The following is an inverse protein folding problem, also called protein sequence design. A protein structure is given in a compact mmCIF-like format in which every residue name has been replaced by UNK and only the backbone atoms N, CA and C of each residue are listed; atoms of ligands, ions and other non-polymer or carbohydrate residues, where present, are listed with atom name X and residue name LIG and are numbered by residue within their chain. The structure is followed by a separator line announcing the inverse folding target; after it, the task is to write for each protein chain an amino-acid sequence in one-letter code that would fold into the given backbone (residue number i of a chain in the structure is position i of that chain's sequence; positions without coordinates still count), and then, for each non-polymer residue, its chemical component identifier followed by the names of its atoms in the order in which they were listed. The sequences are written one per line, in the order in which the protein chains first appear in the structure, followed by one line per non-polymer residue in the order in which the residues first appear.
data_IF_790132363861
#
_entry.id   IF_790132363861
#
_cell.length_a   1.000
_cell.length_b   1.000
_cell.length_c   1.000
_cell.angle_alpha   90.00
_cell.angle_beta   90.00
_cell.angle_gamma   90.00
#
_symmetry.space_group_name_H-M   'P 1'
#
loop_
_entity.id
_entity.type
_entity.pdbx_description
1 polymer ?
#
# COMPACT_ATOMS: atom_id res chain seq x y z
N UNK A 1 17.33 18.83 29.40
CA UNK A 1 16.39 18.39 29.49
C UNK A 1 15.65 17.88 28.47
N UNK A 2 14.92 17.39 29.61
CA UNK A 2 13.73 15.90 29.22
C UNK A 2 14.14 15.03 27.70
N UNK A 3 15.04 13.75 27.52
CA UNK A 3 14.63 12.71 26.60
C UNK A 3 13.29 12.19 26.60
N UNK A 4 12.29 12.81 26.18
CA UNK A 4 11.17 12.02 25.94
C UNK A 4 11.35 12.06 24.69
N UNK A 5 12.04 10.99 23.71
CA UNK A 5 11.73 10.34 22.54
C UNK A 5 11.39 9.48 22.66
N UNK A 6 10.21 9.72 22.37
CA UNK A 6 9.11 8.37 21.84
C UNK A 6 9.67 7.82 21.20
N UNK A 7 10.10 6.41 21.31
CA UNK A 7 10.87 5.13 20.40
C UNK A 7 9.59 4.53 19.52
N UNK A 8 8.81 5.23 19.21
CA UNK A 8 7.60 4.79 18.35
C UNK A 8 8.46 4.74 16.92
N UNK A 9 8.66 3.35 16.04
CA UNK A 9 9.78 3.21 15.49
C UNK A 9 9.80 4.48 14.27
N UNK A 10 11.25 5.22 14.37
CA UNK A 10 11.88 6.33 13.56
C UNK A 10 11.19 5.77 12.29
N UNK A 11 10.71 5.76 11.11
CA UNK A 11 11.02 5.27 9.66
C UNK A 11 11.72 6.48 8.88
N UNK A 12 12.70 7.10 8.79
CA UNK A 12 13.57 7.69 8.47
C UNK A 12 13.03 8.12 7.26
N UNK A 13 12.35 9.05 6.29
CA UNK A 13 12.55 8.90 4.40
C UNK A 13 11.43 7.78 4.38
N UNK A 14 11.04 7.16 4.66
CA UNK A 14 9.92 6.05 4.52
C UNK A 14 8.49 6.70 3.84
N UNK A 15 8.61 6.80 2.49
CA UNK A 15 7.17 7.07 2.25
C UNK A 15 6.21 6.14 1.37
N UNK A 16 6.49 4.98 1.11
CA UNK A 16 6.01 3.52 1.21
C UNK A 16 6.35 2.28 1.43
N UNK A 17 6.39 1.48 0.80
CA UNK A 17 6.39 -0.16 1.24
C UNK A 17 6.00 -1.52 0.16
N UNK A 18 7.05 -2.12 0.26
CA UNK A 18 7.01 -3.62 -0.49
C UNK A 18 6.27 -4.12 0.85
N UNK A 19 5.63 -5.19 0.04
CA UNK A 19 5.68 -6.65 1.10
C UNK A 19 6.98 -7.63 0.90
N UNK A 20 7.19 -8.55 2.09
CA UNK A 20 7.91 -9.34 2.04
C UNK A 20 7.77 -9.75 1.48
N UNK A 21 8.87 -10.61 0.48
CA UNK A 21 9.17 -11.40 -0.93
C UNK A 21 9.15 -10.40 -1.97
N UNK A 22 8.33 -9.08 -2.31
CA UNK A 22 8.20 -8.50 -3.46
C UNK A 22 9.81 -8.02 -3.58
N UNK A 23 9.89 -8.20 -5.13
CA UNK A 23 11.18 -7.41 -5.37
C UNK A 23 10.71 -5.96 -6.13
N UNK A 24 11.40 -5.16 -6.15
CA UNK A 24 11.63 -4.47 -6.77
C UNK A 24 11.88 -3.05 -6.41
N UNK A 25 11.59 -1.82 -7.15
CA UNK A 25 11.74 -0.27 -6.67
C UNK A 25 11.23 0.16 -5.07
N UNK A 26 11.76 1.16 -4.47
CA UNK A 26 11.37 1.55 -2.79
C UNK A 26 12.07 3.09 -3.31
N UNK A 27 11.22 4.16 -3.23
CA UNK A 27 11.59 5.23 -2.69
C UNK A 27 11.72 5.54 -1.46
N UNK A 28 12.60 6.54 -0.95
CA UNK A 28 13.25 6.98 -0.19
C UNK A 28 13.32 8.25 -0.12
N UNK A 29 13.06 9.14 1.01
CA UNK A 29 13.01 10.70 0.81
C UNK A 29 14.41 10.89 1.64
N UNK A 30 15.19 11.81 0.94
CA UNK A 30 16.29 12.11 1.55
C UNK A 30 16.74 13.36 2.93
N UNK A 31 15.54 13.86 2.85
CA UNK A 31 15.20 15.28 3.87
C UNK A 31 13.63 15.46 3.87
N UNK A 32 13.46 16.06 4.97
CA UNK A 32 12.38 16.71 4.94
C UNK A 32 11.08 17.29 3.87
N UNK A 33 11.66 17.92 3.38
CA UNK A 33 10.79 18.58 1.93
C UNK A 33 10.53 17.54 0.98
N UNK A 34 11.80 16.52 0.51
CA UNK A 34 10.80 15.33 0.00
C UNK A 34 9.94 14.82 0.12
N UNK A 35 10.59 14.30 2.06
CA UNK A 35 9.33 13.46 2.69
C UNK A 35 8.18 13.97 3.05
N UNK A 36 7.94 15.39 2.78
CA UNK A 36 6.30 15.96 2.43
C UNK A 36 5.73 15.84 1.45
N UNK A 37 6.33 15.81 0.32
CA UNK A 37 5.96 15.90 -1.34
C UNK A 37 5.88 14.20 -1.35
N UNK A 38 6.55 14.08 -1.52
CA UNK A 38 6.31 12.39 -1.99
C UNK A 38 5.53 11.77 -0.97
N UNK A 39 5.59 12.09 0.38
CA UNK A 39 3.69 11.33 1.20
C UNK A 39 2.41 11.82 0.33
N UNK A 40 2.93 13.33 0.07
CA UNK A 40 1.33 13.60 -0.46
C UNK A 40 1.21 13.24 -1.80
N UNK A 41 1.92 12.97 -2.88
CA UNK A 41 2.08 12.16 -3.89
C UNK A 41 1.71 10.75 -3.80
N UNK A 42 1.99 10.16 -2.69
CA UNK A 42 1.30 8.32 -2.55
C UNK A 42 -0.26 8.91 -1.97
N UNK A 43 -0.50 9.59 -1.44
CA UNK A 43 -2.14 9.98 -0.86
C UNK A 43 -2.82 10.17 -1.93
N UNK A 44 -2.46 11.36 -2.82
CA UNK A 44 -3.27 11.93 -3.94
C UNK A 44 -2.79 10.54 -4.97
N UNK A 45 -2.34 9.45 -4.76
CA UNK A 45 -1.60 8.92 -6.09
C UNK A 45 -1.62 9.26 -7.80
N UNK A 46 -0.48 10.04 -7.48
CA UNK A 46 0.28 11.07 -8.27
C UNK A 46 0.88 9.92 -9.02
N UNK A 47 1.60 9.23 -8.11
CA UNK A 47 2.61 7.70 -8.44
C UNK A 47 2.58 6.81 -9.69
N UNK A 48 2.70 6.58 -10.79
CA UNK A 48 2.29 5.30 -11.39
C UNK A 48 4.03 4.14 -11.46
N UNK A 49 2.94 3.18 -10.60
CA UNK A 49 3.58 2.02 -9.91
C UNK A 49 3.20 0.85 -10.87
N UNK A 50 4.45 0.16 -11.42
CA UNK A 50 4.08 -0.80 -12.72
C UNK A 50 4.94 -1.76 -11.98
N UNK A 51 4.31 -3.10 -12.29
CA UNK A 51 4.87 -4.49 -11.34
C UNK A 51 4.92 -5.62 -12.53
N UNK A 52 5.45 -6.56 -12.69
CA UNK A 52 5.58 -7.75 -13.37
C UNK A 52 5.43 -9.22 -12.44
N UNK A 53 4.46 -10.16 -12.61
CA UNK A 53 4.43 -11.01 -11.87
C UNK A 53 3.78 -12.02 -12.89
N UNK A 54 3.90 -13.63 -12.00
CA UNK A 54 3.65 -14.61 -12.78
C UNK A 54 2.17 -15.33 -11.77
N UNK A 55 1.28 -16.01 -12.70
CA UNK A 55 0.13 -16.10 -11.90
C UNK A 55 -0.18 -17.85 -12.28
N UNK A 56 -1.01 -18.33 -11.35
CA UNK A 56 -1.11 -19.70 -11.86
C UNK A 56 -2.35 -19.67 -12.69
N UNK A 57 -2.40 -20.41 -13.78
CA UNK A 57 -3.24 -19.98 -15.20
C UNK A 57 -3.60 -18.69 -15.78
N UNK A 58 -4.44 -18.98 -16.46
CA UNK A 58 -4.67 -17.75 -17.66
C UNK A 58 -5.40 -16.68 -17.19
N UNK A 59 -5.60 -15.28 -17.16
CA UNK A 59 -6.30 -14.74 -16.45
C UNK A 59 -7.21 -14.60 -17.66
N UNK A 60 -8.67 -14.57 -17.46
CA UNK A 60 -9.69 -14.01 -18.60
C UNK A 60 -11.08 -13.31 -18.26
N UNK A 61 -10.55 -12.00 -18.52
CA UNK A 61 -10.16 -11.71 -20.15
C UNK A 61 -8.74 -11.44 -19.79
N UNK A 62 -7.65 -11.62 -20.57
CA UNK A 62 -6.21 -10.76 -20.67
C UNK A 62 -5.71 -10.04 -20.06
N UNK A 63 -6.81 -9.02 -20.35
CA UNK A 63 -6.34 -7.96 -19.69
C UNK A 63 -7.61 -7.05 -18.87
N UNK A 64 -7.67 -6.40 -18.17
CA UNK A 64 -8.58 -5.58 -17.31
C UNK A 64 -8.11 -5.35 -15.99
N UNK A 65 -9.19 -4.23 -15.61
CA UNK A 65 -8.71 -3.69 -14.01
C UNK A 65 -9.58 -4.65 -13.23
N UNK A 66 -9.21 -4.89 -12.21
CA UNK A 66 -9.68 -5.30 -11.05
C UNK A 66 -9.65 -4.15 -9.92
N UNK A 67 -11.38 -3.88 -9.56
CA UNK A 67 -11.51 -3.02 -8.44
C UNK A 67 -12.57 -3.57 -7.81
N UNK A 68 -12.00 -3.80 -6.36
CA UNK A 68 -13.24 -4.23 -5.07
C UNK A 68 -12.27 -3.49 -3.89
N UNK A 69 -13.26 -3.42 -2.70
CA UNK A 69 -12.77 -2.98 -1.61
C UNK A 69 -12.56 -4.08 -1.25
N UNK A 70 -10.88 -3.94 -0.75
CA UNK A 70 -10.29 -4.57 0.51
C UNK A 70 -9.85 -4.45 1.89
N UNK A 71 -10.22 -5.16 2.61
CA UNK A 71 -10.54 -5.49 4.11
C UNK A 71 -9.16 -6.75 4.66
N UNK A 72 -9.23 -6.37 5.81
CA UNK A 72 -8.30 -7.50 7.03
C UNK A 72 -9.08 -8.75 6.78
N UNK A 73 -8.73 -9.65 6.74
CA UNK A 73 -9.25 -11.15 6.88
C UNK A 73 -9.87 -11.02 8.37
N UNK A 74 -11.18 -11.10 8.83
CA UNK A 74 -11.38 -11.50 10.49
C UNK A 74 -10.57 -12.75 11.21
N UNK A 75 -10.54 -13.75 10.39
CA UNK A 75 -9.68 -15.17 10.69
C UNK A 75 -8.15 -14.75 10.90
N UNK A 76 -7.57 -14.15 9.93
CA UNK A 76 -6.70 -14.20 9.60
C UNK A 76 -5.73 -12.62 10.10
N UNK A 77 -5.41 -11.87 10.89
CA UNK A 77 -4.68 -10.15 10.70
C UNK A 77 -4.24 -10.63 10.01
N UNK A 78 -3.08 -11.36 9.18
CA UNK A 78 -2.14 -11.58 8.65
C UNK A 78 -2.20 -11.14 7.05
N UNK A 79 -3.63 -11.60 6.80
CA UNK A 79 -4.01 -11.66 5.62
C UNK A 79 -4.59 -10.61 5.38
N UNK A 80 -5.16 -10.21 3.76
CA UNK A 80 -5.78 -9.31 2.90
C UNK A 80 -7.06 -9.86 2.56
N UNK A 81 -8.52 -9.69 2.49
CA UNK A 81 -9.74 -10.34 1.20
C UNK A 81 -10.38 -9.14 1.04
N UNK A 82 -11.17 -9.45 -0.36
CA UNK A 82 -12.34 -8.74 -0.82
C UNK A 82 -13.35 -8.84 -0.05
N UNK A 83 -14.12 -7.77 0.39
CA UNK A 83 -14.87 -7.89 1.21
C UNK A 83 -16.11 -7.33 0.90
N UNK A 84 -16.82 -8.15 0.77
CA UNK A 84 -18.48 -8.22 0.21
C UNK A 84 -19.30 -7.07 1.31
N UNK A 85 -19.71 -5.92 0.55
CA UNK A 85 -20.38 -4.48 1.55
C UNK A 85 -19.80 -3.16 1.26
N UNK A 86 -20.65 -2.54 1.47
CA UNK A 86 -20.34 -0.68 0.94
C UNK A 86 -19.09 -0.60 1.28
N UNK A 87 -18.19 0.24 0.95
CA UNK A 87 -17.00 0.63 1.27
C UNK A 87 -17.42 1.66 2.47
N UNK A 88 -17.97 1.92 2.93
CA UNK A 88 -18.38 2.99 4.13
C UNK A 88 -18.42 1.78 5.70
N UNK A 89 -17.96 0.61 5.61
CA UNK A 89 -18.24 -0.11 6.83
C UNK A 89 -16.69 0.20 7.23
N UNK A 90 -16.03 0.96 8.31
CA UNK A 90 -15.03 0.95 8.95
C UNK A 90 -13.59 0.31 8.83
N UNK A 91 -13.89 -0.32 8.43
CA UNK A 91 -12.76 -1.91 7.75
C UNK A 91 -12.44 -1.68 6.26
N UNK A 92 -12.70 -1.93 5.15
CA UNK A 92 -12.64 -1.86 4.09
C UNK A 92 -11.86 -0.52 3.74
N UNK A 93 -11.13 -0.60 2.71
CA UNK A 93 -10.18 0.24 1.71
C UNK A 93 -10.82 -0.15 -0.06
N UNK A 94 -11.16 1.29 -0.75
CA UNK A 94 -11.37 1.63 -2.04
C UNK A 94 -9.76 0.49 -2.80
N UNK A 95 -9.65 -0.20 -3.27
CA UNK A 95 -8.41 -0.97 -4.08
C UNK A 95 -8.49 -0.84 -5.21
N UNK A 96 -7.91 -0.99 -6.45
CA UNK A 96 -8.30 -0.64 -7.79
C UNK A 96 -6.38 -1.07 -8.52
N UNK A 97 -6.92 -1.86 -9.53
CA UNK A 97 -5.55 -1.80 -10.47
C UNK A 97 -5.20 -0.45 -10.73
N UNK A 98 -4.07 -0.45 -11.58
CA UNK A 98 -4.12 0.89 -12.62
C UNK A 98 -3.74 -0.30 -13.98
#
# INVERSE_FOLDING_TARGET
LDSTFSMASIRPGIVHRLDKGTSGLLVVAKDEHSHMKLSEQFKLRTINRVYVSLTAGLPTPVAGRVEVPVGRDPNNRLRMTAVVGAVNSVKARHAASR
#
